data_IF_874413328376
#
_entry.id   IF_874413328376
#
_cell.length_a   1.000
_cell.length_b   1.000
_cell.length_c   1.000
_cell.angle_alpha   90.00
_cell.angle_beta   90.00
_cell.angle_gamma   90.00
#
_symmetry.space_group_name_H-M   'P 1'
#
loop_
_entity.id
_entity.type
_entity.pdbx_description
1 polymer ?
#
# COMPACT_ATOMS: atom_id res chain seq x y z
N UNK A 1 20.29 -4.29 14.83
CA UNK A 1 19.07 -4.87 15.47
C UNK A 1 17.78 -4.25 14.76
N UNK A 2 17.25 -4.21 13.71
CA UNK A 2 16.23 -4.00 13.08
C UNK A 2 14.96 -5.25 11.99
N UNK A 3 15.25 -6.38 12.65
CA UNK A 3 14.27 -7.45 12.15
C UNK A 3 13.22 -7.78 13.35
N UNK A 4 13.79 -8.06 14.99
CA UNK A 4 13.22 -8.23 15.91
C UNK A 4 11.75 -7.56 16.45
N UNK A 5 12.17 -6.30 15.82
CA UNK A 5 10.49 -5.53 16.01
C UNK A 5 9.15 -5.61 15.47
N UNK A 6 9.74 -5.54 13.98
CA UNK A 6 8.66 -6.48 13.09
C UNK A 6 8.19 -7.51 13.08
N UNK A 7 8.82 -8.63 13.23
CA UNK A 7 8.54 -10.05 13.58
C UNK A 7 7.73 -9.91 14.63
N UNK A 8 7.62 -9.42 16.24
CA UNK A 8 6.95 -9.63 17.23
C UNK A 8 5.60 -8.66 16.78
N UNK A 9 5.73 -7.92 16.12
CA UNK A 9 4.30 -7.15 15.64
C UNK A 9 3.36 -7.80 15.07
N UNK A 10 3.70 -8.52 14.13
CA UNK A 10 2.98 -9.63 13.52
C UNK A 10 2.96 -10.79 13.97
N UNK A 11 3.22 -10.81 15.18
CA UNK A 11 3.16 -12.20 15.90
C UNK A 11 2.04 -11.63 16.99
N UNK A 12 1.75 -10.47 17.12
CA UNK A 12 1.21 -10.14 18.47
C UNK A 12 -0.48 -10.30 17.39
N UNK A 13 -0.29 -9.60 16.58
CA UNK A 13 -1.79 -9.45 15.72
C UNK A 13 -2.24 -11.24 15.19
N UNK A 14 -1.79 -11.86 14.71
CA UNK A 14 -2.18 -12.94 14.53
C UNK A 14 -2.52 -13.69 15.59
N UNK A 15 -2.14 -13.33 16.47
CA UNK A 15 -2.13 -13.78 17.75
C UNK A 15 -3.88 -13.76 18.20
N UNK A 16 -3.99 -12.53 18.68
CA UNK A 16 -5.46 -11.49 18.66
C UNK A 16 -6.64 -12.22 17.14
N UNK A 17 -5.81 -12.14 16.87
CA UNK A 17 -7.03 -12.68 15.36
C UNK A 17 -7.48 -14.22 15.89
N UNK A 18 -6.32 -15.13 16.13
CA UNK A 18 -6.18 -16.70 16.40
C UNK A 18 -6.82 -16.51 17.51
N UNK A 19 -6.96 -15.91 18.57
CA UNK A 19 -7.76 -15.70 19.69
C UNK A 19 -9.01 -15.42 20.04
N UNK A 20 -9.44 -14.44 18.71
CA UNK A 20 -11.33 -14.53 18.23
C UNK A 20 -11.80 -15.91 17.66
N UNK A 21 -10.65 -16.98 17.42
CA UNK A 21 -11.53 -18.29 16.75
C UNK A 21 -11.05 -19.03 18.55
N UNK A 22 -12.85 -19.63 18.48
CA UNK A 22 -12.77 -20.38 19.67
C UNK A 22 -12.22 -21.81 19.14
N UNK A 23 -12.57 -22.92 19.59
CA UNK A 23 -11.86 -23.72 19.30
C UNK A 23 -12.04 -24.88 18.40
N UNK A 24 -13.43 -24.78 18.13
CA UNK A 24 -13.56 -25.77 17.43
C UNK A 24 -13.15 -24.75 15.79
N UNK A 25 -13.11 -23.50 15.83
CA UNK A 25 -12.57 -23.18 14.31
C UNK A 25 -11.20 -23.02 14.28
N UNK A 26 -10.22 -22.85 15.55
CA UNK A 26 -8.97 -23.19 15.22
C UNK A 26 -8.40 -24.20 15.06
N UNK A 27 -9.34 -25.59 15.26
CA UNK A 27 -9.01 -27.25 14.58
C UNK A 27 -9.32 -26.85 13.17
N UNK A 28 -10.35 -26.07 12.58
CA UNK A 28 -10.84 -25.99 11.26
C UNK A 28 -9.41 -25.38 10.62
N UNK A 29 -8.86 -23.92 11.44
CA UNK A 29 -7.92 -23.07 11.01
C UNK A 29 -6.70 -24.12 10.49
N UNK A 30 -6.38 -24.75 11.80
CA UNK A 30 -4.96 -26.17 11.35
C UNK A 30 -5.48 -27.06 10.18
N UNK A 31 -6.69 -27.77 10.23
CA UNK A 31 -6.62 -28.04 9.00
C UNK A 31 -6.78 -27.87 8.01
N UNK A 32 -7.14 -26.62 7.69
CA UNK A 32 -7.14 -25.14 6.65
C UNK A 32 -5.59 -25.12 6.30
N UNK A 33 -4.57 -24.95 7.08
CA UNK A 33 -3.63 -24.33 7.14
C UNK A 33 -2.93 -25.79 6.30
N UNK A 34 -2.74 -26.70 6.88
CA UNK A 34 -2.17 -28.09 6.58
C UNK A 34 -2.37 -28.77 4.68
N UNK A 35 -4.06 -28.28 4.27
CA UNK A 35 -4.65 -28.75 3.31
C UNK A 35 -4.79 -27.78 1.91
N UNK A 36 -4.31 -26.72 2.90
CA UNK A 36 -4.41 -25.50 2.15
C UNK A 36 -3.16 -25.70 1.03
N UNK A 37 -3.25 -25.72 -1.05
CA UNK A 37 -2.22 -25.35 -1.54
C UNK A 37 -2.24 -23.87 -1.79
N UNK A 38 -1.20 -23.67 -0.93
CA UNK A 38 -0.68 -22.36 -1.02
C UNK A 38 0.03 -21.88 -2.96
N UNK A 39 0.22 -20.60 -3.28
CA UNK A 39 0.50 -20.65 -4.38
C UNK A 39 1.82 -21.56 -4.62
N UNK A 40 2.59 -21.83 -5.54
CA UNK A 40 3.57 -22.51 -5.48
C UNK A 40 4.96 -21.57 -5.31
N UNK A 41 5.81 -22.52 -4.52
CA UNK A 41 6.93 -21.66 -3.65
C UNK A 41 6.75 -21.48 -2.41
N UNK A 42 5.26 -21.90 -1.68
CA UNK A 42 5.80 -21.52 -0.52
C UNK A 42 6.28 -22.37 0.63
N UNK A 43 6.95 -22.54 1.43
CA UNK A 43 7.67 -23.85 2.21
C UNK A 43 6.75 -24.41 3.14
N UNK A 44 6.26 -26.06 3.07
CA UNK A 44 5.32 -26.44 3.62
C UNK A 44 5.33 -26.47 5.09
N UNK A 45 4.52 -26.44 5.60
CA UNK A 45 4.61 -26.22 7.22
C UNK A 45 4.44 -27.61 7.86
N UNK A 46 5.44 -27.98 9.13
CA UNK A 46 5.28 -29.44 9.42
C UNK A 46 4.05 -30.01 10.21
N UNK A 47 3.05 -31.09 9.76
CA UNK A 47 1.88 -31.32 10.52
C UNK A 47 2.36 -31.91 11.80
N UNK A 48 2.93 -32.03 12.28
CA UNK A 48 3.19 -33.01 13.12
C UNK A 48 3.59 -31.88 14.52
N UNK A 49 4.01 -30.65 14.02
CA UNK A 49 3.77 -29.40 14.95
C UNK A 49 2.68 -28.84 15.28
N UNK A 50 1.97 -28.61 13.98
CA UNK A 50 0.46 -27.44 14.08
C UNK A 50 -0.69 -29.10 14.53
N UNK A 51 -0.37 -29.85 14.79
CA UNK A 51 -1.78 -30.98 15.37
C UNK A 51 -1.57 -30.67 16.61
N UNK A 52 -0.49 -30.70 17.12
CA UNK A 52 -0.41 -30.73 18.85
C UNK A 52 -0.15 -28.96 19.77
N UNK A 53 -0.31 -28.20 18.18
CA UNK A 53 0.41 -26.61 18.57
C UNK A 53 -0.83 -26.22 18.91
N UNK A 54 -0.61 -25.27 20.15
CA UNK A 54 -1.66 -24.39 20.86
C UNK A 54 -1.65 -23.00 19.82
N UNK A 55 -2.78 -21.86 19.91
CA UNK A 55 -2.57 -21.10 19.18
C UNK A 55 -1.65 -19.97 18.99
N UNK A 56 -0.52 -19.83 20.20
CA UNK A 56 0.94 -19.56 20.06
C UNK A 56 1.45 -19.80 19.29
N UNK A 57 2.50 -21.37 19.47
CA UNK A 57 2.82 -22.15 18.83
C UNK A 57 2.41 -21.67 16.90
N UNK A 58 1.04 -22.13 16.97
CA UNK A 58 0.74 -21.88 15.43
C UNK A 58 1.13 -20.59 14.58
N UNK A 59 1.27 -19.46 16.03
CA UNK A 59 1.30 -18.21 15.05
C UNK A 59 3.37 -18.07 14.89
N UNK A 60 3.87 -18.46 16.02
CA UNK A 60 5.30 -18.58 16.25
C UNK A 60 5.94 -19.54 14.88
N UNK A 61 5.45 -20.32 14.85
CA UNK A 61 5.22 -21.34 13.48
C UNK A 61 4.99 -20.77 12.09
N UNK A 62 3.89 -19.84 11.61
CA UNK A 62 4.11 -19.10 10.91
C UNK A 62 4.86 -18.17 10.69
N UNK A 63 5.10 -17.49 11.61
CA UNK A 63 5.89 -16.12 11.55
C UNK A 63 7.06 -16.86 11.15
N UNK A 64 7.71 -17.73 11.50
CA UNK A 64 9.17 -18.74 11.59
C UNK A 64 9.14 -18.90 10.08
N UNK A 65 8.42 -19.12 9.35
CA UNK A 65 7.69 -20.40 8.00
C UNK A 65 7.78 -19.52 6.89
N UNK A 66 6.91 -18.11 7.38
CA UNK A 66 6.68 -17.24 6.39
C UNK A 66 6.85 -16.05 5.68
N UNK A 67 7.48 -15.80 7.28
CA UNK A 67 7.60 -14.39 7.69
C UNK A 67 7.14 -13.26 7.51
N UNK A 68 7.01 -12.47 7.07
CA UNK A 68 5.44 -11.32 6.64
C UNK A 68 4.68 -11.81 5.72
N UNK A 69 5.14 -12.95 5.12
CA UNK A 69 3.78 -13.43 4.27
C UNK A 69 2.82 -14.76 4.88
N UNK A 70 2.66 -14.06 6.04
CA UNK A 70 1.90 -15.57 6.73
C UNK A 70 1.04 -14.62 7.09
N UNK A 71 0.42 -13.06 6.35
CA UNK A 71 -0.66 -12.67 6.90
C UNK A 71 -1.62 -13.09 5.63
N UNK A 72 -0.84 -13.11 4.09
CA UNK A 72 -1.47 -13.74 2.87
C UNK A 72 -2.32 -15.05 3.33
N UNK A 73 -1.01 -15.78 3.77
CA UNK A 73 -1.28 -17.14 4.03
C UNK A 73 -2.85 -17.42 5.81
N UNK A 74 -2.42 -16.92 6.18
CA UNK A 74 -3.65 -16.18 7.15
C UNK A 74 -5.16 -16.29 6.99
N UNK A 75 -5.13 -15.05 5.73
CA UNK A 75 -5.81 -14.39 5.19
C UNK A 75 -6.87 -15.43 3.86
N UNK A 76 -6.18 -16.34 3.23
CA UNK A 76 -6.77 -17.43 2.57
C UNK A 76 -6.80 -18.23 3.38
N UNK A 77 -6.81 -18.36 4.33
CA UNK A 77 -7.16 -19.67 5.06
C UNK A 77 -8.39 -19.57 5.51
N UNK A 78 -8.55 -17.72 6.68
CA UNK A 78 -9.89 -17.44 7.35
C UNK A 78 -11.19 -17.22 6.11
N UNK A 79 -10.76 -16.79 4.70
CA UNK A 79 -11.47 -16.90 3.47
C UNK A 79 -11.98 -18.23 3.47
N UNK A 80 -11.15 -18.57 3.20
CA UNK A 80 -11.51 -20.85 2.99
C UNK A 80 -12.42 -20.94 4.25
N UNK A 81 -12.44 -20.50 5.37
CA UNK A 81 -13.00 -20.89 6.52
C UNK A 81 -14.66 -20.53 6.78
N UNK A 82 -14.53 -19.72 5.70
CA UNK A 82 -15.75 -18.36 5.56
C UNK A 82 -16.03 -17.24 7.08
N UNK A 83 -14.51 -17.47 7.51
CA UNK A 83 -14.66 -16.09 8.22
C UNK A 83 -13.92 -15.07 7.76
N UNK A 84 -14.88 -14.43 7.34
CA UNK A 84 -14.61 -12.93 6.67
C UNK A 84 -14.97 -11.82 7.09
N UNK A 85 -15.54 -11.91 8.74
CA UNK A 85 -15.60 -11.21 9.71
C UNK A 85 -14.16 -10.52 9.73
N UNK A 86 -13.29 -12.07 10.13
CA UNK A 86 -11.92 -11.97 11.16
C UNK A 86 -10.78 -11.50 9.84
N UNK A 87 -10.58 -12.13 8.53
CA UNK A 87 -10.35 -11.18 7.45
C UNK A 87 -10.49 -10.01 7.58
N UNK A 88 -11.36 -8.96 7.71
CA UNK A 88 -11.79 -7.62 7.26
C UNK A 88 -11.27 -7.01 8.66
N UNK A 89 -11.18 -7.23 9.97
CA UNK A 89 -10.53 -7.02 11.11
C UNK A 89 -9.14 -7.55 11.20
N UNK A 90 -8.08 -8.52 10.23
CA UNK A 90 -6.92 -8.56 10.25
C UNK A 90 -6.84 -7.57 9.26
N UNK A 91 -7.60 -7.39 8.37
CA UNK A 91 -6.72 -6.17 7.20
C UNK A 91 -6.85 -4.62 7.66
N UNK A 92 -8.09 -4.14 8.93
CA UNK A 92 -7.97 -3.10 8.93
C UNK A 92 -6.95 -3.27 10.00
N UNK A 93 -6.24 -4.28 11.07
CA UNK A 93 -5.47 -3.89 12.10
C UNK A 93 -3.81 -4.11 11.46
N UNK A 94 -3.98 -4.65 10.45
CA UNK A 94 -2.43 -4.28 9.92
C UNK A 94 -2.75 -3.65 8.94
N UNK A 95 -3.55 -2.40 8.30
CA UNK A 95 -3.76 -1.03 7.89
C UNK A 95 -3.35 -0.03 8.68
N UNK A 96 -4.08 -0.29 10.21
CA UNK A 96 -4.19 0.50 11.45
C UNK A 96 -2.77 0.38 12.10
N UNK A 97 -1.95 -0.84 12.22
CA UNK A 97 -0.68 -0.73 12.68
C UNK A 97 0.54 -0.41 11.63
N UNK A 98 0.63 0.05 10.36
CA UNK A 98 1.18 0.76 9.27
C UNK A 98 1.13 1.84 9.64
N UNK A 99 0.51 2.35 10.25
CA UNK A 99 0.41 3.93 10.61
C UNK A 99 1.61 4.29 11.95
N UNK A 100 1.57 3.25 12.37
CA UNK A 100 2.55 3.40 13.42
C UNK A 100 4.64 3.33 13.27
N UNK A 101 4.38 2.88 11.88
CA UNK A 101 5.75 2.17 11.52
C UNK A 101 5.67 2.88 9.95
N UNK A 102 5.76 3.70 9.54
CA UNK A 102 6.12 4.15 8.36
C UNK A 102 5.86 3.65 6.81
N UNK A 103 4.81 4.39 6.26
CA UNK A 103 4.26 4.17 5.05
C UNK A 103 3.58 2.94 4.64
N UNK A 104 2.46 3.30 4.74
CA UNK A 104 1.32 2.09 4.30
C UNK A 104 -0.10 3.66 3.53
N UNK A 105 0.42 3.94 2.36
CA UNK A 105 -0.59 4.96 2.00
C UNK A 105 -2.44 4.04 1.69
N UNK A 106 -3.32 4.11 2.78
CA UNK A 106 -4.45 3.09 2.15
C UNK A 106 -4.74 3.39 1.27
N UNK A 107 -5.32 2.58 0.63
CA UNK A 107 -5.95 2.34 -1.03
C UNK A 107 -7.00 3.32 -1.35
N UNK A 108 -7.36 3.82 -0.38
CA UNK A 108 -8.75 4.76 -0.19
C UNK A 108 -8.33 6.42 -0.70
N UNK A 109 -7.36 6.09 -1.03
CA UNK A 109 -7.22 7.87 -1.70
C UNK A 109 -5.63 7.99 -2.53
N UNK A 110 -5.89 6.96 -3.72
CA UNK A 110 -4.95 6.97 -4.79
C UNK A 110 -5.08 8.30 -5.41
N UNK A 111 -4.72 9.77 -5.68
CA UNK A 111 -5.21 10.45 -6.23
C UNK A 111 -4.66 10.34 -7.32
N UNK A 112 -5.69 11.29 -8.51
CA UNK A 112 -5.78 11.02 -9.65
C UNK A 112 -3.92 11.66 -9.92
N UNK A 113 -3.04 12.45 -9.81
CA UNK A 113 -1.76 12.84 -9.74
C UNK A 113 -0.95 11.80 -9.96
N UNK A 114 -1.25 10.68 -8.75
CA UNK A 114 -0.74 9.44 -8.80
C UNK A 114 -0.31 8.36 -9.58
N UNK A 115 -1.83 8.42 -9.38
CA UNK A 115 -2.35 7.06 -10.52
C UNK A 115 -1.17 7.49 -12.48
N UNK A 116 -1.56 8.56 -12.28
CA UNK A 116 -1.36 9.20 -14.08
C UNK A 116 0.75 9.86 -13.51
N UNK A 117 1.19 9.39 -12.61
CA UNK A 117 2.55 10.11 -12.59
C UNK A 117 3.23 10.00 -13.87
N UNK A 118 3.36 8.74 -14.58
CA UNK A 118 4.18 8.37 -15.52
C UNK A 118 3.80 9.39 -16.54
N UNK A 119 2.42 9.57 -17.08
CA UNK A 119 1.79 9.76 -18.00
C UNK A 119 2.40 11.65 -18.06
N UNK A 120 2.03 12.11 -16.67
CA UNK A 120 2.67 13.36 -16.59
C UNK A 120 4.03 13.68 -16.45
N UNK A 121 4.82 12.59 -16.24
CA UNK A 121 6.63 12.85 -16.08
C UNK A 121 7.05 12.56 -17.81
N UNK A 122 6.19 12.08 -18.39
CA UNK A 122 6.41 12.03 -19.89
C UNK A 122 6.03 13.08 -20.71
N UNK A 123 4.98 13.73 -20.59
CA UNK A 123 4.21 14.61 -21.45
C UNK A 123 4.45 16.01 -21.05
N UNK A 124 4.68 16.26 -19.53
CA UNK A 124 4.67 17.74 -19.23
C UNK A 124 6.12 18.15 -18.96
N UNK A 125 6.18 19.12 -20.03
CA UNK A 125 7.42 20.11 -20.53
C UNK A 125 8.11 20.52 -19.64
N UNK A 126 7.27 21.72 -19.34
CA UNK A 126 7.44 22.75 -19.00
C UNK A 126 6.69 22.80 -17.38
N UNK A 127 7.27 22.47 -16.31
CA UNK A 127 7.55 22.10 -15.44
C UNK A 127 7.87 23.76 -14.24
N UNK A 128 8.51 24.77 -15.19
CA UNK A 128 8.77 26.15 -14.60
C UNK A 128 7.56 26.86 -13.93
N UNK A 129 6.26 26.70 -14.83
CA UNK A 129 5.35 27.77 -14.39
C UNK A 129 4.06 26.94 -13.66
N UNK A 130 4.99 25.62 -13.32
CA UNK A 130 3.96 24.48 -12.30
C UNK A 130 5.10 24.98 -10.99
N UNK A 131 6.01 25.00 -10.99
CA UNK A 131 6.90 25.20 -9.94
C UNK A 131 6.49 26.76 -9.19
N UNK A 132 6.56 27.66 -9.99
CA UNK A 132 6.17 29.30 -9.58
C UNK A 132 4.77 29.35 -8.96
N UNK A 133 3.90 28.44 -9.61
CA UNK A 133 2.84 28.44 -8.97
C UNK A 133 2.56 27.58 -7.69
N UNK A 134 3.82 26.69 -7.57
CA UNK A 134 3.26 25.88 -6.26
C UNK A 134 4.25 27.21 -4.83
N UNK A 135 4.81 27.44 -5.47
CA UNK A 135 5.92 28.45 -4.40
C UNK A 135 4.96 29.47 -4.03
N UNK A 136 4.14 30.15 -5.58
CA UNK A 136 3.05 31.19 -5.05
C UNK A 136 2.18 30.94 -3.95
N UNK A 137 1.36 29.75 -3.96
CA UNK A 137 0.53 28.88 -3.29
C UNK A 137 1.29 28.41 -2.03
N UNK A 138 2.51 28.51 -1.35
CA UNK A 138 2.59 28.11 -0.47
C UNK A 138 3.40 26.41 -0.18
N UNK A 139 3.08 26.02 -1.37
CA UNK A 139 2.46 24.21 -1.32
C UNK A 139 4.50 24.00 -1.18
N UNK A 140 5.30 24.75 -1.59
CA UNK A 140 6.61 24.61 -1.65
C UNK A 140 7.30 25.63 -1.11
N UNK A 141 8.35 25.03 0.08
CA UNK A 141 9.75 26.33 0.27
C UNK A 141 10.56 26.80 -0.52
N UNK A 142 11.13 27.93 -0.91
CA UNK A 142 11.65 28.42 -1.71
C UNK A 142 13.57 27.37 -1.57
N UNK A 143 13.64 27.34 -0.41
CA UNK A 143 14.92 26.07 -0.76
C UNK A 143 14.50 24.93 -1.36
N UNK A 144 12.99 24.26 -1.20
CA UNK A 144 12.76 23.11 -2.48
C UNK A 144 12.34 23.63 -3.94
N UNK A 145 12.28 24.54 -3.61
CA UNK A 145 12.15 25.13 -5.39
C UNK A 145 13.70 25.45 -6.09
N UNK A 146 14.55 25.97 -5.45
CA UNK A 146 15.58 26.31 -5.94
C UNK A 146 16.39 25.00 -6.37
N UNK A 147 16.16 23.72 -5.52
CA UNK A 147 17.04 22.52 -5.45
C UNK A 147 15.98 21.33 -6.49
N UNK A 148 15.19 22.24 -7.16
CA UNK A 148 13.89 21.32 -7.72
C UNK A 148 14.50 22.26 -9.49
N UNK A 149 14.82 23.47 -9.17
CA UNK A 149 14.81 24.48 -10.24
C UNK A 149 16.44 24.36 -10.96
N UNK A 150 17.43 23.87 -10.35
CA UNK A 150 18.82 23.58 -10.62
C UNK A 150 18.91 22.31 -10.94
N UNK A 151 18.25 21.41 -10.99
CA UNK A 151 18.29 19.93 -11.65
C UNK A 151 18.13 20.26 -13.17
N UNK A 152 19.18 19.80 -13.53
CA UNK A 152 19.26 19.66 -15.55
C UNK A 152 18.40 18.91 -16.13
N UNK A 153 17.47 18.18 -16.11
CA UNK A 153 16.82 17.64 -16.84
C UNK A 153 15.19 17.29 -16.52
N UNK A 154 15.09 18.12 -16.76
CA UNK A 154 13.12 18.05 -16.63
C UNK A 154 12.42 16.77 -15.98
N UNK A 155 12.63 15.79 -16.39
CA UNK A 155 11.73 14.60 -16.28
C UNK A 155 12.76 14.17 -14.41
N UNK A 156 13.68 14.60 -14.37
CA UNK A 156 14.43 14.40 -12.79
C UNK A 156 13.56 15.57 -11.92
N UNK A 157 13.30 16.73 -12.14
CA UNK A 157 12.51 17.72 -11.76
C UNK A 157 11.20 17.25 -11.64
N UNK A 158 10.35 16.46 -12.15
CA UNK A 158 9.33 15.62 -11.72
C UNK A 158 9.50 15.11 -10.55
N UNK A 159 10.53 13.82 -10.84
CA UNK A 159 10.60 13.11 -9.73
C UNK A 159 10.88 13.45 -8.47
N UNK A 160 11.86 14.91 -8.11
CA UNK A 160 11.95 15.50 -7.35
C UNK A 160 10.85 16.19 -6.57
N UNK A 161 10.05 17.01 -7.27
CA UNK A 161 9.17 17.12 -6.84
C UNK A 161 7.61 16.31 -6.76
N UNK A 162 7.54 15.01 -7.24
CA UNK A 162 6.68 14.30 -6.42
C UNK A 162 7.29 13.46 -5.20
N UNK A 163 8.53 13.43 -5.27
CA UNK A 163 9.14 12.66 -4.05
C UNK A 163 9.16 13.39 -2.43
N UNK A 164 9.39 14.75 -2.90
CA UNK A 164 10.25 16.02 -1.91
C UNK A 164 8.91 16.60 -1.73
N UNK A 165 8.06 17.48 -1.86
CA UNK A 165 7.09 18.24 -1.67
C UNK A 165 5.41 17.99 -1.62
N UNK A 166 5.45 17.32 -2.49
CA UNK A 166 4.14 16.71 -3.13
C UNK A 166 3.78 15.31 -1.85
N UNK A 167 4.49 14.66 -1.90
CA UNK A 167 4.44 13.72 -0.67
C UNK A 167 4.47 14.07 0.19
N UNK A 168 5.45 15.34 0.92
CA UNK A 168 5.39 16.27 2.48
C UNK A 168 4.07 17.18 2.41
N UNK A 169 2.95 17.35 1.01
CA UNK A 169 2.47 18.65 1.58
C UNK A 169 1.09 17.71 1.51
N UNK A 170 1.33 16.06 1.54
CA UNK A 170 0.11 15.73 1.76
C UNK A 170 -1.04 15.56 0.45
N UNK A 171 -2.19 15.33 0.95
CA UNK A 171 -3.23 15.47 -0.26
C UNK A 171 -3.62 17.09 -0.75
N UNK A 172 -3.51 18.17 0.39
CA UNK A 172 -3.46 19.70 -0.39
C UNK A 172 -2.74 19.83 -1.25
N UNK A 173 -1.27 19.28 -0.82
CA UNK A 173 -0.63 20.01 -1.99
C UNK A 173 -1.01 19.24 -3.63
N UNK A 174 -1.30 18.16 -3.58
CA UNK A 174 -1.94 16.78 -4.97
C UNK A 174 -2.91 17.51 -5.10
N UNK A 175 -3.77 18.30 -4.45
CA UNK A 175 -4.99 18.90 -5.11
C UNK A 175 -4.68 20.95 -5.49
N UNK A 176 -3.81 21.34 -5.54
CA UNK A 176 -3.10 22.41 -5.26
C UNK A 176 -2.35 22.03 -6.95
N UNK A 177 -1.81 20.99 -6.61
CA UNK A 177 -0.72 20.38 -8.38
C UNK A 177 -2.03 19.88 -9.42
N UNK A 178 -2.96 19.84 -9.03
CA UNK A 178 -3.96 18.91 -10.07
C UNK A 178 -5.03 20.39 -10.45
N UNK A 179 -4.97 21.78 -9.75
CA UNK A 179 -5.56 22.78 -10.04
C UNK A 179 -4.95 23.56 -11.14
N UNK A 180 -3.22 23.41 -10.43
CA UNK A 180 -2.30 23.88 -11.58
C UNK A 180 -2.36 23.07 -13.17
N UNK A 181 -2.18 21.68 -12.73
CA UNK A 181 -2.57 20.49 -14.22
C UNK A 181 -3.71 21.23 -15.34
N UNK A 182 -4.69 21.21 -14.38
CA UNK A 182 -5.97 21.76 -14.74
C UNK A 182 -6.03 23.65 -15.53
N UNK A 183 -4.96 24.15 -15.43
CA UNK A 183 -4.95 25.47 -16.12
C UNK A 183 -3.60 25.91 -17.21
N UNK A 184 -2.58 24.66 -16.72
CA UNK A 184 -1.43 24.92 -17.56
C UNK A 184 -1.93 23.97 -18.79
N UNK A 185 -2.00 22.88 -18.61
CA UNK A 185 -2.22 21.70 -19.35
C UNK A 185 -3.50 20.84 -19.82
N UNK A 186 -4.73 21.72 -19.65
CA UNK A 186 -6.02 20.99 -19.71
C UNK A 186 -6.27 20.28 -20.33
N UNK A 187 -5.82 19.98 -21.81
CA UNK A 187 -5.95 18.96 -22.84
C UNK A 187 -5.23 17.61 -22.47
N UNK A 188 -4.19 17.49 -21.12
CA UNK A 188 -3.43 16.68 -20.88
C UNK A 188 -4.16 15.78 -19.61
N UNK A 189 -5.19 16.91 -18.67
CA UNK A 189 -5.84 16.76 -17.98
C UNK A 189 -7.22 15.63 -18.48
N UNK A 190 -7.58 16.34 -19.52
CA UNK A 190 -9.05 16.10 -20.03
C UNK A 190 -8.83 14.82 -20.67
N UNK A 191 -7.45 14.59 -21.34
CA UNK A 191 -7.23 12.93 -22.10
C UNK A 191 -7.10 12.16 -20.89
N UNK A 192 -6.28 12.34 -19.98
CA UNK A 192 -6.14 11.54 -19.06
C UNK A 192 -7.34 11.29 -17.99
N UNK A 193 -8.78 12.02 -17.85
CA UNK A 193 -10.14 12.05 -17.28
C UNK A 193 -10.89 11.29 -17.74
N UNK A 194 -10.46 11.49 -20.00
CA UNK A 194 -11.25 10.55 -20.60
C UNK A 194 -11.42 9.41 -20.71
N UNK A 195 -9.51 8.48 -20.28
CA UNK A 195 -8.62 7.73 -20.14
C UNK A 195 -9.71 6.73 -19.13
N UNK A 196 -9.33 7.68 -17.42
CA UNK A 196 -10.14 7.42 -16.35
C UNK A 196 -11.66 6.42 -16.91
N UNK A 197 -12.53 7.18 -17.56
CA UNK A 197 -14.06 7.34 -17.62
C UNK A 197 -14.56 6.62 -19.01
N UNK A 198 -13.40 6.23 -19.54
CA UNK A 198 -13.59 5.37 -20.84
C UNK A 198 -13.23 3.59 -20.51
N UNK A 199 -13.12 3.43 -19.44
CA UNK A 199 -12.75 2.13 -18.43
C UNK A 199 -14.37 0.90 -19.04
N UNK A 200 -15.39 1.46 -19.62
CA UNK A 200 -16.52 1.10 -19.51
C UNK A 200 -17.15 1.34 -20.71
N UNK A 201 -16.14 0.99 -21.85
CA UNK A 201 -17.02 1.06 -23.41
C UNK A 201 -15.83 0.23 -24.09
N UNK A 202 -16.66 -0.72 -24.46
CA UNK A 202 -16.53 -1.66 -24.93
C UNK A 202 -16.34 -1.21 -26.15
N UNK A 203 -15.40 -1.54 -27.64
CA UNK A 203 -15.25 -2.20 -28.65
C UNK A 203 -14.48 -2.71 -29.27
N UNK A 204 -15.14 -3.78 -29.76
CA UNK A 204 -14.89 -5.07 -30.63
C UNK A 204 -13.98 -5.77 -30.44
#
# INVERSE_FOLDING_TARGET
MKQESTMTSVHSQLLETLEELGSRDLEKFKHALLHTKMKEGLPKIPRNQVETADKDEIVKLMVEIYGQRCVEVTKDILERMNRTDLVGKLSESWNLLCVNHFIFVSPSEVHFVDKHQCDLKANVNNIGPILDKLLEKGVIRQEVYDQIRDTPTTQEKMRKLFRGPLKSGGQKAKDVFYQILEKEESYLVDDLKRKESGAGAIWN
#
